data_IF_635283451011
#
_entry.id   IF_635283451011
#
_cell.length_a   1.000
_cell.length_b   1.000
_cell.length_c   1.000
_cell.angle_alpha   90.00
_cell.angle_beta   90.00
_cell.angle_gamma   90.00
#
_symmetry.space_group_name_H-M   'P 1'
#
loop_
_entity.id
_entity.type
_entity.pdbx_description
1 polymer ?
#
# COMPACT_ATOMS: atom_id res chain seq x y z
N UNK A 1 -7.59 -29.51 4.25
CA UNK A 1 -6.58 -29.35 3.07
C UNK A 1 -6.35 -27.68 3.32
N UNK A 2 -5.50 -27.69 3.89
CA UNK A 2 -4.47 -26.46 4.52
C UNK A 2 -3.70 -26.03 3.03
N UNK A 3 -3.65 -25.46 2.46
CA UNK A 3 -3.08 -24.28 1.41
C UNK A 3 -1.71 -24.80 0.93
N UNK A 4 -2.24 -25.66 0.08
CA UNK A 4 -1.30 -26.37 -1.01
C UNK A 4 -0.32 -24.58 -2.05
N UNK A 5 -1.16 -23.81 -1.84
CA UNK A 5 -0.59 -22.60 -2.38
C UNK A 5 -0.53 -21.64 -1.74
N UNK A 6 -0.60 -21.54 -0.55
CA UNK A 6 0.02 -20.78 0.91
C UNK A 6 1.79 -20.30 0.90
N UNK A 7 2.22 -20.96 -0.66
CA UNK A 7 3.91 -20.78 -0.16
C UNK A 7 3.44 -19.71 -1.71
N UNK A 8 3.21 -19.07 -1.72
CA UNK A 8 4.11 -17.89 -2.57
C UNK A 8 5.10 -18.26 -2.54
N UNK A 9 6.18 -19.56 -3.73
CA UNK A 9 7.70 -19.66 -4.08
C UNK A 9 7.94 -18.08 -3.18
N UNK A 10 8.96 -18.67 -1.91
CA UNK A 10 9.93 -17.35 -1.52
C UNK A 10 10.62 -17.38 -2.60
N UNK A 11 11.55 -16.18 -2.65
CA UNK A 11 12.96 -16.56 -3.65
C UNK A 11 13.43 -17.55 -3.28
N UNK A 12 14.08 -17.82 -2.47
CA UNK A 12 14.46 -19.22 -1.83
C UNK A 12 14.59 -20.55 -2.07
N UNK A 13 12.71 -20.97 -2.62
CA UNK A 13 12.46 -21.61 -2.55
C UNK A 13 12.76 -22.47 -4.16
N UNK A 14 13.02 -21.63 -5.43
CA UNK A 14 13.10 -21.48 -6.92
C UNK A 14 14.45 -21.42 -7.54
N UNK A 15 14.80 -22.61 -7.31
CA UNK A 15 16.18 -23.07 -7.68
C UNK A 15 16.13 -23.35 -9.48
N UNK A 16 15.14 -22.89 -9.85
CA UNK A 16 15.64 -23.40 -11.45
C UNK A 16 14.86 -22.40 -12.42
N UNK A 17 13.70 -21.40 -12.41
CA UNK A 17 13.53 -20.24 -12.88
C UNK A 17 14.72 -19.18 -12.27
N UNK A 18 15.14 -18.57 -12.99
CA UNK A 18 15.97 -17.37 -12.70
C UNK A 18 15.66 -16.39 -11.30
N UNK A 19 15.21 -16.63 -10.14
CA UNK A 19 14.34 -16.39 -9.03
C UNK A 19 13.08 -15.82 -9.15
N UNK A 20 12.39 -15.69 -8.25
CA UNK A 20 10.70 -14.84 -7.99
C UNK A 20 11.50 -13.48 -8.52
N UNK A 21 12.36 -12.54 -8.30
CA UNK A 21 12.39 -11.40 -8.97
C UNK A 21 13.01 -11.16 -9.96
N UNK A 22 13.38 -12.14 -10.79
CA UNK A 22 13.69 -12.46 -12.27
C UNK A 22 11.89 -12.39 -12.96
N UNK A 23 10.78 -13.64 -12.67
CA UNK A 23 9.92 -13.44 -13.04
C UNK A 23 8.64 -12.49 -12.30
N UNK A 24 8.46 -11.67 -11.25
CA UNK A 24 8.16 -10.34 -11.35
C UNK A 24 8.59 -9.02 -11.93
N UNK A 25 10.17 -9.32 -12.41
CA UNK A 25 10.45 -7.93 -13.38
C UNK A 25 10.41 -8.07 -14.33
N UNK A 26 10.12 -9.60 -15.24
CA UNK A 26 9.36 -9.99 -16.27
C UNK A 26 8.00 -9.45 -16.76
N UNK A 27 7.40 -9.72 -15.63
CA UNK A 27 5.82 -9.51 -15.57
C UNK A 27 5.75 -7.86 -15.83
N UNK A 28 6.61 -7.14 -14.94
CA UNK A 28 6.10 -5.62 -15.06
C UNK A 28 6.45 -4.76 -16.09
N UNK A 29 7.62 -5.70 -17.31
CA UNK A 29 8.47 -5.22 -18.03
C UNK A 29 7.92 -5.77 -19.50
N UNK A 30 7.15 -7.26 -19.82
CA UNK A 30 7.20 -7.80 -20.79
C UNK A 30 5.94 -7.92 -20.46
N UNK A 31 4.77 -8.41 -19.96
CA UNK A 31 3.57 -8.52 -19.71
C UNK A 31 2.54 -7.68 -19.12
N UNK A 32 2.48 -7.03 -18.08
CA UNK A 32 1.67 -6.12 -17.39
C UNK A 32 1.65 -4.94 -18.23
N UNK A 33 0.71 -4.44 -18.17
CA UNK A 33 0.15 -2.83 -19.07
C UNK A 33 1.12 -1.73 -18.13
N UNK A 34 1.77 -1.11 -18.81
CA UNK A 34 2.93 -0.17 -17.66
C UNK A 34 2.17 0.48 -16.57
N UNK A 35 3.39 0.26 -15.66
CA UNK A 35 3.00 0.72 -14.27
C UNK A 35 4.83 1.34 -13.52
N UNK A 36 4.41 1.84 -12.66
CA UNK A 36 5.58 2.38 -12.31
C UNK A 36 5.42 1.64 -10.70
N UNK A 37 6.44 0.26 -10.79
CA UNK A 37 6.27 -0.62 -9.61
C UNK A 37 7.32 -0.28 -8.43
N UNK A 38 7.94 0.55 -8.40
CA UNK A 38 9.15 0.89 -7.49
C UNK A 38 8.95 2.57 -6.77
N UNK A 39 9.47 2.74 -5.88
CA UNK A 39 9.32 4.14 -5.34
C UNK A 39 10.39 5.16 -5.86
N UNK A 40 11.57 4.20 -5.72
CA UNK A 40 12.78 4.74 -6.55
C UNK A 40 13.44 4.11 -7.46
N UNK A 41 14.72 4.95 -8.20
CA UNK A 41 15.34 3.97 -9.27
C UNK A 41 16.45 2.93 -8.52
N UNK A 42 16.66 3.12 -7.22
CA UNK A 42 17.41 2.32 -6.47
C UNK A 42 16.48 0.97 -6.16
N UNK A 43 15.56 1.34 -6.19
CA UNK A 43 14.40 -0.30 -6.33
C UNK A 43 13.68 -0.73 -7.54
N UNK A 44 13.76 0.00 -8.82
CA UNK A 44 13.59 -0.54 -9.86
C UNK A 44 13.84 -1.92 -10.25
N UNK A 45 14.71 -2.62 -10.15
CA UNK A 45 14.62 -3.93 -10.09
C UNK A 45 13.81 -5.01 -9.15
N UNK A 46 14.09 -4.30 -7.82
CA UNK A 46 13.52 -5.20 -6.89
C UNK A 46 11.37 -5.23 -6.84
N UNK A 47 10.90 -4.00 -7.62
CA UNK A 47 9.24 -4.12 -7.90
C UNK A 47 8.91 -4.50 -6.46
N UNK A 48 9.41 -3.07 -5.60
CA UNK A 48 8.66 -3.55 -4.35
C UNK A 48 7.15 -3.72 -4.12
N UNK A 49 6.87 -2.74 -4.86
CA UNK A 49 4.87 -2.49 -4.89
C UNK A 49 4.24 -3.82 -5.46
N UNK A 50 4.88 -4.27 -6.87
CA UNK A 50 4.53 -5.11 -7.18
C UNK A 50 4.55 -7.04 -6.92
N UNK A 51 5.67 -6.76 -5.82
CA UNK A 51 5.56 -8.28 -5.00
C UNK A 51 4.96 -7.71 -3.15
N UNK A 52 4.47 -6.83 -3.22
CA UNK A 52 3.46 -6.41 -2.18
C UNK A 52 2.07 -6.91 -3.01
N UNK A 53 1.68 -6.27 -3.77
CA UNK A 53 0.53 -6.17 -4.68
C UNK A 53 0.11 -7.56 -5.00
N UNK A 54 1.09 -8.68 -5.92
CA UNK A 54 0.71 -10.19 -5.41
C UNK A 54 0.82 -10.57 -4.53
N UNK A 55 1.42 -10.84 -3.37
CA UNK A 55 1.16 -11.32 -2.09
C UNK A 55 -0.16 -10.97 -1.63
N UNK A 56 -0.33 -10.04 -1.54
CA UNK A 56 -1.85 -9.26 -0.60
C UNK A 56 -3.04 -9.98 -1.63
N UNK A 57 -2.78 -9.67 -2.90
CA UNK A 57 -3.81 -10.49 -3.70
C UNK A 57 -4.27 -11.92 -4.11
N UNK A 58 -3.12 -12.81 -3.46
CA UNK A 58 -2.95 -13.97 -3.18
C UNK A 58 -3.41 -14.01 -2.02
N UNK A 59 -3.16 -13.53 -0.97
CA UNK A 59 -4.05 -14.01 0.56
C UNK A 59 -5.12 -13.20 0.35
N UNK A 60 -5.90 -12.15 -0.40
CA UNK A 60 -7.12 -12.16 -0.53
C UNK A 60 -8.10 -13.24 -1.37
N UNK A 61 -7.39 -13.30 -2.06
CA UNK A 61 -7.94 -14.76 -3.16
C UNK A 61 -8.20 -16.36 -1.46
N UNK A 62 -7.24 -16.13 -1.27
CA UNK A 62 -7.68 -17.56 -0.27
C UNK A 62 -8.61 -17.03 0.96
N UNK A 63 -8.98 -15.85 1.37
CA UNK A 63 -9.54 -15.52 2.14
C UNK A 63 -10.96 -15.73 1.60
N UNK A 64 -10.92 -15.16 0.14
CA UNK A 64 -12.94 -15.48 -0.50
C UNK A 64 -12.97 -17.12 -0.85
N UNK A 65 -12.16 -17.80 -0.98
CA UNK A 65 -12.55 -18.74 -1.55
C UNK A 65 -12.51 -19.78 0.15
N UNK A 66 -12.02 -19.54 1.49
CA UNK A 66 -12.19 -19.83 2.44
C UNK A 66 -13.93 -19.17 2.83
N UNK A 67 -14.38 -18.33 2.50
CA UNK A 67 -15.70 -17.50 2.84
C UNK A 67 -17.08 -18.33 1.41
N UNK A 68 -16.08 -18.41 0.46
CA UNK A 68 -17.02 -19.47 -0.15
C UNK A 68 -17.68 -20.60 -0.20
N UNK A 69 -16.59 -21.34 0.04
CA UNK A 69 -16.44 -22.74 1.06
C UNK A 69 -17.37 -22.92 1.83
N UNK A 70 -17.21 -21.89 2.97
CA UNK A 70 -18.50 -22.00 3.84
C UNK A 70 -19.46 -21.33 3.36
N UNK A 71 -20.03 -20.78 2.67
CA UNK A 71 -21.19 -20.75 2.19
C UNK A 71 -21.85 -21.50 1.41
N UNK A 72 -20.94 -22.06 0.28
CA UNK A 72 -21.23 -23.23 -0.52
C UNK A 72 -21.91 -24.63 0.61
N UNK A 73 -21.37 -25.10 1.37
CA UNK A 73 -21.49 -25.80 2.67
C UNK A 73 -22.67 -25.68 3.14
N UNK A 74 -22.87 -24.33 3.37
CA UNK A 74 -24.16 -24.15 4.47
C UNK A 74 -25.63 -24.09 3.37
N UNK A 75 -25.47 -23.77 1.84
CA UNK A 75 -26.42 -23.76 0.78
C UNK A 75 -26.25 -25.39 -0.21
N UNK A 76 -25.46 -26.14 0.31
CA UNK A 76 -25.59 -27.63 -0.43
C UNK A 76 -25.13 -27.41 -1.91
N UNK A 77 -24.37 -26.39 -2.14
CA UNK A 77 -23.57 -26.75 -3.51
C UNK A 77 -22.16 -26.59 -3.67
N UNK A 78 -21.76 -26.92 -4.90
CA UNK A 78 -20.47 -26.54 -5.48
C UNK A 78 -19.92 -25.12 -5.32
N UNK A 79 -18.30 -25.45 -4.38
CA UNK A 79 -18.09 -24.12 -4.56
C UNK A 79 -17.27 -23.11 -5.88
N UNK A 80 -17.51 -22.08 -5.85
CA UNK A 80 -16.66 -21.75 -7.19
C UNK A 80 -15.33 -20.49 -6.58
N UNK A 81 -14.34 -21.68 -6.51
CA UNK A 81 -13.34 -21.08 -6.22
C UNK A 81 -12.83 -19.87 -7.00
N UNK A 82 -11.91 -19.16 -6.48
CA UNK A 82 -10.73 -17.85 -7.38
C UNK A 82 -9.27 -18.86 -7.34
N UNK A 83 -9.05 -19.62 -6.89
CA UNK A 83 -8.09 -20.71 -6.63
C UNK A 83 -8.33 -21.40 -7.37
N UNK A 84 -7.68 -21.99 -8.35
CA UNK A 84 -8.11 -23.35 -9.06
C UNK A 84 -7.33 -24.36 -9.05
N UNK A 85 -7.43 -25.32 -8.70
CA UNK A 85 -6.57 -26.71 -8.55
C UNK A 85 -7.19 -28.27 -9.36
N UNK A 86 -6.07 -28.45 -9.98
CA UNK A 86 -6.56 -29.80 -10.21
C UNK A 86 -5.40 -31.50 -9.87
N UNK A 87 -5.50 -32.50 -10.71
CA UNK A 87 -4.45 -33.05 -10.06
C UNK A 87 -2.73 -32.38 -11.10
N UNK A 88 -2.77 -32.13 -12.11
CA UNK A 88 -1.49 -31.41 -12.84
C UNK A 88 -0.97 -30.19 -12.36
N UNK A 89 -2.36 -29.17 -12.19
CA UNK A 89 -1.92 -27.88 -12.29
C UNK A 89 -2.81 -27.19 -11.22
N UNK A 90 -2.01 -25.63 -10.69
CA UNK A 90 -2.78 -24.90 -10.11
C UNK A 90 -2.89 -23.34 -10.84
N UNK A 91 -3.79 -22.42 -10.87
CA UNK A 91 -4.02 -21.39 -11.22
C UNK A 91 -4.72 -20.48 -10.69
N UNK A 92 -4.39 -19.14 -10.56
CA UNK A 92 -5.20 -17.72 -9.87
C UNK A 92 -5.14 -16.21 -10.76
N UNK A 93 -6.29 -15.77 -10.84
CA UNK A 93 -6.12 -14.58 -11.64
C UNK A 93 -5.30 -13.41 -10.72
N UNK A 94 -4.17 -12.51 -11.36
CA UNK A 94 -3.16 -11.82 -10.47
C UNK A 94 -4.10 -10.28 -10.53
N UNK A 95 -5.38 -10.21 -11.00
CA UNK A 95 -5.51 -8.73 -11.32
C UNK A 95 -5.09 -7.58 -11.84
N UNK A 96 -4.10 -8.69 -12.45
CA UNK A 96 -2.96 -7.14 -13.77
C UNK A 96 -3.54 -7.93 -14.99
N UNK A 97 -3.50 -7.18 -15.99
CA UNK A 97 -3.70 -7.20 -17.60
C UNK A 97 -2.93 -6.81 -17.87
N UNK A 98 -2.64 -7.76 -19.21
CA UNK A 98 -2.02 -7.09 -20.42
C UNK A 98 -2.14 -5.79 -21.01
N UNK A 99 -1.52 -5.10 -22.26
CA UNK A 99 -2.01 -4.10 -23.34
C UNK A 99 -3.04 -4.17 -23.93
N UNK A 100 -3.76 -5.02 -23.77
CA UNK A 100 -4.49 -5.75 -24.55
C UNK A 100 -6.15 -5.44 -23.50
N UNK A 101 -6.10 -5.39 -22.65
CA UNK A 101 -6.36 -5.40 -21.08
C UNK A 101 -6.93 -7.38 -20.86
N UNK A 102 -6.29 -8.04 -21.53
CA UNK A 102 -6.87 -9.88 -20.97
C UNK A 102 -5.86 -9.80 -19.96
N UNK A 103 -6.38 -10.60 -18.82
CA UNK A 103 -5.95 -10.75 -17.74
C UNK A 103 -5.07 -11.95 -17.80
N UNK A 104 -4.11 -11.25 -16.44
CA UNK A 104 -2.95 -12.24 -16.27
C UNK A 104 -2.75 -12.86 -15.03
N UNK A 105 -2.82 -14.28 -15.44
CA UNK A 105 -2.47 -15.39 -14.26
C UNK A 105 -1.84 -15.72 -13.89
N UNK A 106 -1.41 -16.71 -12.64
CA UNK A 106 -0.14 -17.13 -11.90
C UNK A 106 -0.11 -18.69 -12.32
N UNK A 107 0.55 -19.41 -13.07
CA UNK A 107 0.58 -20.95 -13.66
C UNK A 107 0.87 -21.20 -12.34
N UNK A 108 1.04 -22.69 -12.06
CA UNK A 108 1.73 -23.44 -11.20
C UNK A 108 1.52 -24.88 -12.00
N UNK A 109 2.62 -26.07 -11.29
CA UNK A 109 2.45 -27.78 -11.53
C UNK A 109 2.68 -27.91 -10.23
N UNK A 110 2.16 -28.77 -10.05
CA UNK A 110 2.33 -30.02 -9.26
C UNK A 110 3.84 -30.39 -9.04
N UNK A 111 4.26 -30.69 -7.69
CA UNK A 111 5.54 -31.12 -7.81
C UNK A 111 5.01 -32.43 -7.35
N UNK A 112 5.60 -33.10 -8.30
CA UNK A 112 5.23 -35.01 -8.05
C UNK A 112 6.69 -35.36 -7.58
N UNK A 113 7.47 -34.62 -6.82
CA UNK A 113 9.19 -35.15 -7.00
C UNK A 113 10.33 -35.00 -7.93
N UNK A 114 9.83 -34.75 -8.71
CA UNK A 114 10.56 -34.58 -10.02
C UNK A 114 11.49 -33.03 -9.30
N UNK A 115 11.29 -32.09 -8.45
CA UNK A 115 12.47 -31.37 -7.92
C UNK A 115 12.42 -31.65 -6.45
N UNK A 116 13.25 -32.64 -5.90
CA UNK A 116 13.60 -32.65 -4.70
C UNK A 116 14.31 -31.91 -3.88
N UNK A 117 14.96 -30.67 -4.40
CA UNK A 117 14.57 -29.68 -3.82
C UNK A 117 13.87 -28.31 -3.21
N UNK A 118 12.33 -29.07 -3.77
CA UNK A 118 11.31 -27.82 -3.46
C UNK A 118 10.29 -28.65 -2.96
N UNK A 119 10.19 -28.22 -1.61
CA UNK A 119 9.56 -29.03 -0.85
C UNK A 119 7.87 -28.64 -1.00
N UNK A 120 7.60 -27.67 -1.49
CA UNK A 120 6.02 -27.06 -1.52
C UNK A 120 5.37 -28.17 -3.17
N UNK A 121 4.12 -28.08 -2.76
CA UNK A 121 3.47 -29.06 -3.55
C UNK A 121 3.22 -28.68 -4.34
N UNK A 122 3.84 -27.34 -4.86
CA UNK A 122 3.40 -26.95 -6.10
C UNK A 122 4.60 -26.08 -6.82
N UNK A 123 5.01 -26.06 -7.78
CA UNK A 123 6.02 -25.17 -8.54
C UNK A 123 5.66 -24.08 -9.41
N UNK A 124 6.09 -22.92 -9.48
CA UNK A 124 5.39 -21.88 -10.00
C UNK A 124 6.37 -21.99 -11.41
N UNK A 125 5.47 -21.91 -12.44
CA UNK A 125 5.91 -21.79 -13.95
C UNK A 125 5.67 -20.64 -14.68
N UNK A 126 5.01 -19.25 -13.80
CA UNK A 126 5.03 -17.94 -14.40
C UNK A 126 3.58 -17.13 -14.88
N UNK A 127 3.96 -16.53 -15.19
CA UNK A 127 2.99 -15.43 -15.80
C UNK A 127 2.31 -15.31 -17.12
N UNK A 128 1.44 -15.77 -17.39
CA UNK A 128 0.77 -15.31 -18.75
C UNK A 128 -0.93 -15.37 -18.58
N UNK A 129 -1.13 -14.63 -20.36
CA UNK A 129 -2.65 -14.40 -20.49
C UNK A 129 -3.06 -16.32 -20.34
N UNK A 130 -4.15 -16.31 -20.73
CA UNK A 130 -5.18 -17.28 -20.92
C UNK A 130 -5.10 -17.73 -22.59
N UNK A 131 -4.76 -17.16 -22.90
CA UNK A 131 -4.57 -17.41 -24.93
C UNK A 131 -3.57 -17.51 -25.53
N UNK A 132 -2.57 -17.42 -24.56
CA UNK A 132 -0.80 -17.91 -25.06
C UNK A 132 -0.45 -19.13 -24.74
N UNK A 133 0.59 -19.32 -24.73
CA UNK A 133 1.52 -20.73 -24.67
C UNK A 133 0.31 -21.62 -23.26
N UNK A 134 0.06 -20.70 -22.42
CA UNK A 134 -0.62 -21.71 -21.05
C UNK A 134 -2.15 -21.91 -21.84
N UNK A 135 -2.77 -21.80 -22.82
CA UNK A 135 -3.74 -22.17 -23.04
C UNK A 135 -4.54 -23.90 -23.12
N UNK A 136 -3.64 -24.66 -23.18
CA UNK A 136 -3.64 -26.05 -22.89
C UNK A 136 -3.99 -26.13 -20.77
N UNK A 137 -3.37 -25.42 -20.49
CA UNK A 137 -3.51 -25.73 -18.95
C UNK A 137 -4.59 -25.24 -18.41
N UNK A 138 -5.03 -23.76 -18.94
CA UNK A 138 -6.07 -23.11 -18.72
C UNK A 138 -7.72 -23.99 -19.04
N UNK A 139 -7.32 -24.48 -20.11
CA UNK A 139 -8.70 -25.40 -20.81
C UNK A 139 -9.13 -26.53 -20.28
N UNK A 140 -7.86 -27.19 -18.83
CA UNK A 140 -7.92 -28.19 -17.99
C UNK A 140 -8.76 -28.20 -16.97
N UNK A 141 -9.61 -26.46 -16.77
CA UNK A 141 -10.25 -26.04 -16.10
C UNK A 141 -11.58 -25.77 -16.38
N UNK A 142 -12.66 -25.80 -15.85
CA UNK A 142 -14.06 -25.89 -16.36
C UNK A 142 -14.50 -24.55 -16.37
N UNK A 143 -13.38 -23.55 -15.65
CA UNK A 143 -13.93 -21.86 -15.82
C UNK A 143 -12.48 -21.35 -15.73
N UNK A 144 -12.45 -19.86 -15.81
CA UNK A 144 -11.40 -18.89 -16.01
C UNK A 144 -11.74 -18.62 -14.30
N UNK A 145 -10.54 -18.53 -13.54
CA UNK A 145 -10.53 -17.88 -12.55
C UNK A 145 -10.85 -16.25 -12.53
N UNK A 146 -11.56 -16.03 -11.24
CA UNK A 146 -11.94 -14.44 -11.28
C UNK A 146 -10.96 -13.95 -10.39
N UNK A 147 -10.67 -12.69 -10.72
CA UNK A 147 -10.04 -11.27 -9.90
C UNK A 147 -9.95 -11.38 -8.54
N UNK A 148 -9.55 -10.93 -8.01
CA UNK A 148 -9.73 -10.58 -6.16
C UNK A 148 -10.46 -9.72 -6.13
N UNK A 149 -11.94 -9.65 -5.41
CA UNK A 149 -12.57 -8.51 -4.81
C UNK A 149 -12.35 -8.04 -3.70
N UNK A 150 -12.62 -6.56 -3.29
CA UNK A 150 -12.05 -5.46 -2.14
C UNK A 150 -13.40 -4.77 -1.39
N UNK A 151 -14.63 -4.79 -2.20
CA UNK A 151 -15.83 -4.38 -1.52
C UNK A 151 -16.60 -5.23 -2.14
N UNK A 152 -18.39 -5.03 -2.12
CA UNK A 152 -19.37 -5.75 -2.71
C UNK A 152 -20.24 -4.68 -3.10
N UNK A 153 -20.33 -3.22 -2.39
CA UNK A 153 -21.15 -2.12 -3.02
C UNK A 153 -20.14 -1.27 -3.66
N UNK A 154 -20.05 -0.80 -4.82
CA UNK A 154 -19.05 0.64 -5.22
C UNK A 154 -19.26 1.99 -4.31
N UNK A 155 -20.65 1.88 -3.65
CA UNK A 155 -20.69 3.03 -2.87
C UNK A 155 -19.87 3.57 -1.56
N UNK A 156 -19.33 1.89 -1.59
CA UNK A 156 -18.60 2.24 -0.06
C UNK A 156 -16.77 2.54 -0.54
N UNK A 157 -16.45 2.66 -1.64
CA UNK A 157 -14.85 3.50 -2.66
C UNK A 157 -15.18 4.64 -2.84
N UNK A 158 -16.18 5.28 -1.99
CA UNK A 158 -16.23 6.77 -2.05
C UNK A 158 -16.72 7.45 -0.72
N UNK A 159 -16.11 8.39 -0.55
CA UNK A 159 -16.01 9.16 0.88
C UNK A 159 -17.58 9.83 1.03
N UNK A 160 -18.33 9.72 2.08
CA UNK A 160 -19.72 10.31 1.82
C UNK A 160 -19.65 11.70 2.49
N UNK A 161 -19.45 12.95 1.72
CA UNK A 161 -19.60 14.16 2.31
C UNK A 161 -20.37 15.08 2.81
N UNK A 162 -21.62 14.35 3.41
CA UNK A 162 -22.49 14.41 4.21
C UNK A 162 -22.37 14.32 5.77
N UNK A 163 -21.71 13.14 5.43
CA UNK A 163 -21.00 12.64 6.97
C UNK A 163 -20.36 13.77 7.97
N UNK A 164 -20.41 13.74 9.08
CA UNK A 164 -20.14 14.55 10.05
C UNK A 164 -18.25 14.02 9.87
N UNK A 165 -17.38 15.51 10.62
CA UNK A 165 -15.98 15.28 10.62
C UNK A 165 -15.97 13.93 11.05
N UNK A 166 -14.67 13.09 10.98
CA UNK A 166 -14.00 11.92 11.88
C UNK A 166 -14.08 12.26 13.23
N UNK A 167 -14.59 11.61 14.09
CA UNK A 167 -14.10 11.55 15.21
C UNK A 167 -12.59 10.55 15.47
N UNK A 168 -11.17 11.22 16.30
CA UNK A 168 -10.14 10.76 15.87
C UNK A 168 -9.33 10.44 17.50
N UNK A 169 -8.66 9.24 16.63
CA UNK A 169 -8.46 8.44 18.31
C UNK A 169 -6.96 9.43 18.89
N UNK A 170 -6.72 10.71 19.56
CA UNK A 170 -5.74 11.47 19.52
C UNK A 170 -4.45 10.59 20.09
N UNK A 171 -4.93 9.02 21.49
CA UNK A 171 -4.00 8.11 22.00
C UNK A 171 -3.42 7.45 20.79
N UNK A 172 -4.01 6.99 20.02
CA UNK A 172 -3.42 5.86 18.85
C UNK A 172 -2.74 6.66 17.83
N UNK A 173 -3.35 8.05 17.79
CA UNK A 173 -2.09 8.93 16.57
C UNK A 173 -0.69 9.48 17.48
N UNK A 174 -0.95 10.08 18.78
CA UNK A 174 0.40 10.25 18.81
C UNK A 174 1.13 9.53 20.12
N UNK A 175 0.47 8.10 20.75
CA UNK A 175 1.52 7.51 21.18
C UNK A 175 2.16 6.50 20.11
N UNK A 176 1.06 5.82 19.43
CA UNK A 176 1.11 4.36 18.88
C UNK A 176 2.11 4.79 17.12
N UNK A 177 1.63 5.86 16.61
CA UNK A 177 1.67 6.70 15.60
C UNK A 177 2.34 7.55 15.58
N UNK A 178 2.97 8.01 16.40
CA UNK A 178 3.77 9.69 16.52
C UNK A 178 5.40 9.57 15.13
N UNK A 179 5.28 8.37 15.24
CA UNK A 179 6.66 7.98 14.07
C UNK A 179 6.19 8.40 12.82
N UNK A 180 4.91 8.38 12.23
CA UNK A 180 4.35 8.62 11.07
C UNK A 180 4.48 10.28 10.76
N UNK A 181 4.07 10.88 11.77
CA UNK A 181 3.99 12.26 11.49
C UNK A 181 5.27 12.67 11.46
N UNK A 182 5.53 13.93 10.51
CA UNK A 182 6.62 14.80 10.13
C UNK A 182 7.05 15.31 11.07
N UNK A 183 8.37 15.34 11.51
CA UNK A 183 9.11 16.19 12.78
C UNK A 183 9.07 17.59 12.84
N UNK A 184 8.64 18.03 11.44
CA UNK A 184 9.00 19.18 11.71
C UNK A 184 7.27 19.82 11.75
N UNK A 185 6.15 19.43 11.58
CA UNK A 185 4.71 19.18 12.37
C UNK A 185 5.08 19.54 13.56
N UNK A 186 5.14 18.45 14.17
CA UNK A 186 5.37 18.18 15.67
C UNK A 186 6.48 19.64 16.78
N UNK A 187 7.50 19.87 15.84
CA UNK A 187 8.35 20.46 16.60
C UNK A 187 8.04 21.92 16.40
N UNK A 188 6.54 22.61 15.73
CA UNK A 188 6.65 23.78 15.03
C UNK A 188 6.40 24.72 16.31
N UNK A 189 6.74 25.33 17.11
CA UNK A 189 6.99 26.14 18.05
C UNK A 189 6.95 25.86 19.51
N UNK A 190 7.81 24.53 19.50
CA UNK A 190 8.18 23.88 20.77
C UNK A 190 9.64 23.01 20.42
N UNK A 191 10.60 23.78 19.38
CA UNK A 191 11.93 23.49 19.11
C UNK A 191 12.36 23.01 20.48
N UNK A 192 12.54 23.82 21.68
CA UNK A 192 13.35 23.71 22.57
C UNK A 192 13.03 22.82 23.50
N UNK A 193 11.61 22.48 23.23
CA UNK A 193 10.82 22.08 24.40
C UNK A 193 11.17 20.41 24.51
N UNK A 194 11.80 19.81 23.60
CA UNK A 194 12.31 18.58 23.21
C UNK A 194 13.64 18.46 22.49
N UNK A 195 14.40 17.44 22.91
CA UNK A 195 15.92 17.28 22.11
C UNK A 195 15.97 16.52 20.17
N UNK A 196 14.80 17.18 19.65
CA UNK A 196 14.74 16.72 18.05
C UNK A 196 16.14 16.38 17.44
N UNK A 197 15.72 15.06 16.87
CA UNK A 197 16.34 14.86 15.63
C UNK A 197 16.40 14.76 14.52
N UNK A 198 17.06 15.46 13.68
CA UNK A 198 16.41 15.77 12.43
C UNK A 198 16.28 14.55 11.57
N UNK A 199 16.63 13.60 11.68
CA UNK A 199 16.61 12.15 10.95
C UNK A 199 16.61 11.31 12.05
N UNK A 200 15.53 10.71 12.64
CA UNK A 200 15.59 9.41 13.49
C UNK A 200 15.23 8.65 13.13
N UNK A 201 15.97 8.33 11.34
CA UNK A 201 15.76 6.84 10.62
C UNK A 201 16.98 6.36 10.40
N UNK A 202 18.04 7.39 10.84
CA UNK A 202 19.05 7.40 11.08
C UNK A 202 19.95 6.54 13.00
N UNK A 203 18.84 6.32 13.06
CA UNK A 203 19.04 5.52 14.30
C UNK A 203 18.98 4.57 14.52
N UNK A 204 19.96 3.67 15.34
CA UNK A 204 19.40 2.05 15.52
C UNK A 204 17.70 1.94 15.58
N UNK A 205 17.59 0.84 15.82
CA UNK A 205 15.94 0.43 15.57
C UNK A 205 15.37 0.62 17.37
N UNK A 206 16.34 0.33 18.78
CA UNK A 206 15.59 0.37 19.89
C UNK A 206 15.75 2.19 20.21
N UNK A 207 16.52 2.45 19.83
CA UNK A 207 16.95 4.08 20.43
C UNK A 207 15.83 5.06 19.39
N UNK A 208 15.61 4.31 18.39
CA UNK A 208 14.63 5.34 17.52
C UNK A 208 13.11 5.30 18.19
N UNK A 209 12.85 3.70 18.63
CA UNK A 209 11.58 3.22 19.79
C UNK A 209 11.59 4.28 20.65
N UNK A 210 12.34 4.20 21.20
CA UNK A 210 12.91 5.35 22.46
C UNK A 210 12.73 6.97 22.16
N UNK A 211 13.39 6.87 21.72
CA UNK A 211 13.09 8.43 20.36
C UNK A 211 11.67 8.90 20.76
N UNK A 212 10.96 8.25 19.95
CA UNK A 212 9.74 8.50 19.78
C UNK A 212 8.43 8.15 20.88
N UNK A 213 9.24 7.11 21.79
CA UNK A 213 7.97 7.27 23.25
C UNK A 213 8.33 8.34 24.16
N UNK A 214 9.54 8.43 24.56
CA UNK A 214 9.95 9.84 24.95
C UNK A 214 9.63 11.33 24.41
N UNK A 215 9.25 11.53 23.01
CA UNK A 215 8.49 12.68 22.51
C UNK A 215 7.17 12.43 22.48
N UNK A 216 6.37 11.51 22.69
CA UNK A 216 5.07 11.19 22.92
C UNK A 216 4.82 11.31 24.23
N UNK A 217 5.71 11.32 25.38
CA UNK A 217 5.52 11.22 26.97
C UNK A 217 5.75 13.05 26.98
N UNK A 218 6.63 13.49 26.40
CA UNK A 218 6.59 15.21 26.14
C UNK A 218 5.56 15.83 25.70
N UNK A 219 4.77 15.70 24.69
CA UNK A 219 3.79 16.15 24.32
C UNK A 219 2.23 15.98 25.22
N UNK A 220 2.55 14.71 26.12
CA UNK A 220 1.31 14.63 27.02
C UNK A 220 1.33 15.18 28.02
N UNK A 221 2.47 15.38 28.51
CA UNK A 221 3.09 16.35 29.88
C UNK A 221 2.80 17.97 29.48
N UNK A 222 2.63 18.06 28.46
CA UNK A 222 2.52 19.76 27.55
C UNK A 222 1.17 20.08 27.42
N UNK A 223 0.14 20.26 28.33
CA UNK A 223 -1.18 21.01 27.49
C UNK A 223 -1.27 21.39 26.34
N UNK A 224 -0.29 22.33 26.27
CA UNK A 224 -0.34 24.05 25.29
C UNK A 224 0.22 23.02 23.67
N UNK A 225 1.43 21.98 24.64
CA UNK A 225 1.99 21.41 22.89
C UNK A 225 1.07 20.32 22.44
N UNK A 226 0.32 19.68 23.30
CA UNK A 226 -0.56 18.26 22.78
C UNK A 226 -1.65 19.53 22.48
N UNK A 227 -2.24 20.83 22.62
CA UNK A 227 -3.35 21.03 22.24
C UNK A 227 -3.30 21.83 20.96
N UNK A 228 -1.71 22.31 20.53
CA UNK A 228 -1.19 23.25 19.60
C UNK A 228 -1.35 21.87 18.27
N UNK A 229 -0.60 20.50 18.51
CA UNK A 229 -0.51 19.33 17.85
C UNK A 229 -1.89 19.02 17.28
N UNK A 230 -2.60 18.90 17.99
CA UNK A 230 -4.54 18.40 17.53
C UNK A 230 -5.15 19.39 17.11
N UNK A 231 -5.19 20.52 17.34
CA UNK A 231 -5.70 21.63 16.77
C UNK A 231 -5.33 21.99 14.76
N UNK A 232 -3.96 21.90 14.86
CA UNK A 232 -3.08 21.91 13.69
C UNK A 232 -3.75 20.38 12.90
N UNK A 233 -3.88 19.11 13.31
CA UNK A 233 -3.93 17.86 12.61
C UNK A 233 -5.65 18.57 12.32
N UNK A 234 -6.38 18.50 13.22
CA UNK A 234 -8.29 18.78 13.00
C UNK A 234 -7.86 20.03 11.51
N UNK A 235 -7.41 21.16 11.26
CA UNK A 235 -7.69 21.84 10.69
C UNK A 235 -6.94 21.12 9.17
N UNK A 236 -5.95 20.15 9.50
CA UNK A 236 -5.67 19.74 8.06
C UNK A 236 -6.78 18.34 7.87
N UNK A 237 -7.33 18.00 8.79
CA UNK A 237 -8.89 17.36 8.81
C UNK A 237 -9.48 17.93 7.83
N UNK A 238 -10.20 19.13 8.25
CA UNK A 238 -11.20 20.10 7.82
C UNK A 238 -10.68 20.19 6.56
N UNK A 239 -9.40 20.74 5.72
CA UNK A 239 -8.89 20.99 4.71
C UNK A 239 -8.91 19.95 3.37
N UNK A 240 -8.54 18.72 4.09
CA UNK A 240 -8.98 17.51 3.35
C UNK A 240 -10.52 17.05 3.09
N UNK A 241 -11.51 17.26 4.07
CA UNK A 241 -12.57 17.34 3.64
C UNK A 241 -13.29 18.29 2.62
N UNK A 242 -13.05 19.28 2.59
CA UNK A 242 -13.26 20.45 1.69
C UNK A 242 -12.68 19.89 0.71
N UNK A 243 -11.40 19.01 0.40
CA UNK A 243 -10.81 19.24 -1.25
C UNK A 243 -11.68 17.89 -1.56
N UNK A 244 -11.96 17.10 -0.77
CA UNK A 244 -13.25 15.61 -0.89
C UNK A 244 -14.35 16.23 -1.52
N UNK A 245 -14.96 17.22 -0.66
CA UNK A 245 -16.29 17.45 -1.41
C UNK A 245 -16.35 18.71 -2.41
N UNK A 246 -15.02 19.14 -2.81
CA UNK A 246 -14.86 19.72 -4.47
C UNK A 246 -14.51 18.25 -5.67
N UNK A 247 -13.46 17.36 -4.86
CA UNK A 247 -13.40 16.40 -6.09
C UNK A 247 -13.40 15.26 -5.02
N UNK A 248 -14.44 14.11 -5.55
CA UNK A 248 -14.78 13.12 -4.15
C UNK A 248 -13.70 11.61 -4.58
N UNK A 249 -12.34 12.12 -6.15
CA UNK A 249 -11.25 11.39 -6.31
C UNK A 249 -10.04 11.94 -4.93
N UNK A 250 -10.61 12.30 -4.28
CA UNK A 250 -9.19 12.91 -3.18
C UNK A 250 -9.47 11.53 -2.14
N UNK A 251 -10.59 11.59 -1.89
CA UNK A 251 -10.65 10.28 -0.66
C UNK A 251 -10.31 9.28 -1.50
N UNK A 252 -9.18 8.23 -1.13
CA UNK A 252 -8.89 7.02 -2.36
C UNK A 252 -9.31 5.63 -0.97
N UNK A 253 -10.02 5.02 -1.52
CA UNK A 253 -10.28 3.91 -1.26
C UNK A 253 -8.80 2.95 -1.22
N UNK A 254 -8.75 2.02 -0.14
CA UNK A 254 -7.96 0.89 0.58
C UNK A 254 -8.38 -0.38 1.15
N UNK A 255 -7.31 -1.00 0.94
CA UNK A 255 -8.18 -2.45 1.77
C UNK A 255 -6.54 -2.55 2.89
N UNK A 256 -7.14 -2.83 3.87
CA UNK A 256 -6.29 -3.24 4.88
C UNK A 256 -6.17 -4.99 4.67
N UNK A 257 -5.08 -5.41 4.79
CA UNK A 257 -5.36 -6.79 4.33
C UNK A 257 -5.19 -7.87 5.47
N UNK A 258 -4.82 -6.71 7.21
CA UNK A 258 -4.42 -7.34 8.24
C UNK A 258 -6.18 -7.88 8.75
N UNK A 259 -7.20 -6.55 9.16
CA UNK A 259 -8.14 -6.55 9.14
C UNK A 259 -9.47 -6.93 8.38
N UNK A 260 -8.58 -6.72 6.56
CA UNK A 260 -9.37 -7.81 5.78
C UNK A 260 -10.83 -6.78 5.41
N UNK A 261 -10.62 -5.24 5.71
CA UNK A 261 -11.71 -4.08 5.82
C UNK A 261 -11.26 -3.10 4.91
N UNK A 262 -12.07 -2.81 3.85
CA UNK A 262 -12.16 -1.50 2.82
C UNK A 262 -12.15 -0.31 4.47
N UNK A 263 -11.51 0.90 3.70
CA UNK A 263 -10.99 1.84 4.45
C UNK A 263 -10.72 2.90 3.23
N UNK A 264 -11.00 4.60 3.69
CA UNK A 264 -10.95 5.31 2.90
C UNK A 264 -9.90 6.25 3.29
N UNK A 265 -8.62 7.24 2.37
CA UNK A 265 -7.69 7.94 2.68
C UNK A 265 -8.18 9.47 2.41
N UNK A 266 -7.49 9.74 3.76
CA UNK A 266 -7.65 11.44 3.60
C UNK A 266 -6.45 12.10 3.22
N UNK A 267 -5.85 13.04 2.58
CA UNK A 267 -4.69 13.43 2.44
C UNK A 267 -4.71 14.56 3.46
N UNK A 268 -3.45 14.88 4.27
CA UNK A 268 -3.35 15.56 5.28
C UNK A 268 -2.25 15.99 4.60
N UNK A 269 -2.00 17.61 4.78
CA UNK A 269 -1.15 18.47 4.34
C UNK A 269 -0.83 19.13 5.81
N UNK A 270 0.39 18.86 6.44
CA UNK A 270 0.53 18.90 7.91
C UNK A 270 1.50 20.04 8.37
N UNK A 271 2.82 20.12 7.31
CA UNK A 271 3.99 20.90 7.15
C UNK A 271 3.56 22.40 6.00
N UNK A 272 3.47 21.87 4.92
CA UNK A 272 3.40 23.05 3.88
C UNK A 272 1.62 22.68 3.13
N UNK A 273 0.61 23.51 3.19
CA UNK A 273 -0.81 23.67 2.77
C UNK A 273 -0.63 22.96 1.30
N UNK A 274 0.81 23.02 0.51
CA UNK A 274 0.51 22.58 -0.86
C UNK A 274 1.08 21.24 -1.03
N UNK A 275 1.83 20.73 -0.16
CA UNK A 275 2.04 18.70 -0.24
C UNK A 275 1.60 18.00 0.94
N UNK A 276 1.07 17.27 0.41
CA UNK A 276 0.57 16.37 1.27
C UNK A 276 1.74 15.29 1.91
N UNK A 277 1.65 15.17 3.23
CA UNK A 277 2.44 14.24 4.43
C UNK A 277 2.24 12.84 4.25
N UNK A 278 1.26 12.81 4.92
CA UNK A 278 0.82 11.84 5.25
C UNK A 278 -1.16 11.85 5.17
N UNK A 279 -1.73 10.31 5.26
CA UNK A 279 -3.23 9.89 4.81
C UNK A 279 -3.75 9.68 5.93
N UNK A 280 -4.55 10.41 6.81
CA UNK A 280 -5.18 9.77 7.63
C UNK A 280 -6.05 8.82 7.21
N UNK A 281 -6.48 7.28 8.02
CA UNK A 281 -7.08 6.00 7.49
C UNK A 281 -8.05 6.40 8.30
N UNK A 282 -9.26 6.28 7.25
CA UNK A 282 -10.88 6.38 7.68
C UNK A 282 -11.70 5.35 7.65
N UNK A 283 -12.32 4.24 8.96
CA UNK A 283 -13.04 3.40 8.71
C UNK A 283 -14.65 3.97 8.87
N UNK A 284 -15.18 3.42 7.71
CA UNK A 284 -16.65 3.20 7.89
C UNK A 284 -17.37 2.75 9.14
N UNK A 285 -18.63 3.69 9.87
CA UNK A 285 -19.23 3.47 10.92
C UNK A 285 -20.39 3.79 10.49
N UNK A 286 -21.19 2.45 9.71
CA UNK A 286 -22.53 2.89 9.37
C UNK A 286 -23.24 2.62 10.42
N UNK A 287 -23.98 3.96 10.67
CA UNK A 287 -25.76 3.83 11.97
C UNK A 287 -26.34 4.02 10.95
N UNK A 288 -27.58 2.46 10.74
CA UNK A 288 -28.74 2.55 10.16
C UNK A 288 -29.50 3.45 10.41
N UNK A 289 -29.81 3.59 11.30
CA UNK A 289 -30.57 5.20 12.05
C UNK A 289 -30.58 6.14 10.76
N UNK A 290 -29.73 6.62 10.79
CA UNK A 290 -29.05 8.41 10.28
C UNK A 290 -28.88 8.16 8.19
N UNK A 291 -28.78 7.05 7.90
CA UNK A 291 -29.05 7.03 6.40
C UNK A 291 -27.59 7.51 5.89
N UNK A 292 -26.73 7.86 6.60
CA UNK A 292 -25.42 8.55 6.37
C UNK A 292 -24.16 7.70 7.00
N UNK A 293 -23.46 7.81 5.96
CA UNK A 293 -22.15 7.36 6.99
C UNK A 293 -21.39 8.28 7.84
N UNK A 294 -20.91 7.44 8.74
CA UNK A 294 -20.14 8.22 9.93
C UNK A 294 -18.66 7.54 9.42
N UNK A 295 -17.50 8.30 9.74
CA UNK A 295 -16.39 7.98 9.72
C UNK A 295 -15.18 8.22 11.56
N UNK A 296 -14.60 7.09 11.37
CA UNK A 296 -13.39 7.18 12.56
C UNK A 296 -12.07 6.79 11.67
N UNK A 297 -11.46 8.31 12.22
CA UNK A 297 -10.09 8.21 11.88
C UNK A 297 -9.27 7.54 12.79
N UNK A 298 -8.84 6.32 12.19
CA UNK A 298 -8.41 5.38 12.99
C UNK A 298 -6.86 5.12 13.15
N UNK A 299 -6.00 5.39 12.05
CA UNK A 299 -4.35 5.18 11.83
C UNK A 299 -3.89 6.52 11.19
N UNK A 300 -2.93 6.70 10.97
CA UNK A 300 -2.23 7.67 9.91
C UNK A 300 -1.10 6.64 9.19
N UNK A 301 -1.30 6.83 7.70
CA UNK A 301 -0.25 6.32 7.10
C UNK A 301 0.93 6.98 6.42
N UNK A 302 2.23 6.91 6.23
CA UNK A 302 2.58 7.35 5.71
C UNK A 302 2.91 7.11 4.01
N UNK A 303 2.90 8.16 2.51
CA UNK A 303 2.49 7.94 1.12
C UNK A 303 3.00 6.68 0.96
N UNK A 304 3.77 6.22 1.11
CA UNK A 304 4.17 4.72 0.77
C UNK A 304 3.40 3.58 1.29
N UNK A 305 2.93 3.17 2.50
CA UNK A 305 1.81 2.77 2.92
C UNK A 305 0.66 2.64 2.22
N UNK A 306 0.16 3.92 2.62
CA UNK A 306 -1.11 4.23 1.32
C UNK A 306 -1.29 4.06 -0.02
N UNK A 307 0.29 4.10 -0.52
CA UNK A 307 -0.01 3.72 -1.91
C UNK A 307 -0.09 2.49 -2.17
N UNK A 308 0.72 1.30 -1.29
CA UNK A 308 1.01 -0.08 -1.36
C UNK A 308 -0.56 -0.65 -0.92
N UNK A 309 -1.39 -0.24 0.02
CA UNK A 309 -3.10 -0.75 0.20
C UNK A 309 -4.33 0.17 -0.84
N UNK A 310 -3.44 1.24 -1.42
CA UNK A 310 -4.58 1.26 -2.34
C UNK A 310 -4.46 0.85 -3.69
N UNK A 311 -2.99 0.56 -3.88
CA UNK A 311 -2.58 -0.46 -5.25
C UNK A 311 -3.67 -1.68 -5.55
N UNK A 312 -3.66 -2.24 -4.11
CA UNK A 312 -4.47 -3.59 -3.81
C UNK A 312 -5.80 -3.40 -4.55
N UNK A 313 -6.56 -2.43 -4.42
CA UNK A 313 -7.97 -1.87 -4.89
C UNK A 313 -8.00 -1.54 -6.91
N UNK A 314 -6.89 -0.49 -7.14
CA UNK A 314 -6.80 -0.23 -8.39
C UNK A 314 -5.58 0.31 -8.19
N UNK A 315 -5.36 1.24 -9.37
CA UNK A 315 -4.08 1.95 -9.93
C UNK A 315 -4.54 3.11 -9.42
N UNK A 316 -4.33 4.10 -8.05
CA UNK A 316 -4.41 5.26 -7.88
C UNK A 316 -4.15 6.44 -9.31
N UNK A 317 -5.00 7.47 -9.14
CA UNK A 317 -4.61 7.84 -10.16
C UNK A 317 -4.85 9.54 -10.10
N UNK A 318 -5.06 9.69 -8.51
CA UNK A 318 -5.10 11.16 -7.52
C UNK A 318 -3.93 11.78 -7.67
N UNK A 319 -4.23 13.01 -7.90
CA UNK A 319 -2.81 14.14 -7.81
C UNK A 319 -1.93 13.89 -6.43
N UNK A 320 -2.53 13.68 -5.37
CA UNK A 320 -1.44 13.60 -4.44
C UNK A 320 -0.95 12.31 -3.79
N UNK A 321 -1.38 11.18 -4.55
CA UNK A 321 -1.00 9.81 -4.24
C UNK A 321 -0.63 8.61 -5.55
N UNK A 322 0.70 9.25 -5.61
CA UNK A 322 1.49 8.69 -6.88
C UNK A 322 2.71 7.45 -6.66
N UNK A 323 3.14 6.69 -7.15
CA UNK A 323 4.48 6.39 -6.87
C UNK A 323 5.51 7.16 -6.59
N UNK A 324 6.09 7.94 -7.25
CA UNK A 324 7.34 9.29 -6.86
C UNK A 324 6.76 9.78 -5.83
N UNK A 325 5.66 10.15 -5.60
CA UNK A 325 5.31 11.30 -4.68
C UNK A 325 5.69 10.35 -2.56
N UNK A 326 5.69 8.76 -3.24
CA UNK A 326 5.45 8.24 -1.74
C UNK A 326 7.07 8.29 -1.61
N UNK A 327 7.99 8.66 -2.03
CA UNK A 327 9.51 8.67 -1.65
C UNK A 327 9.91 9.50 -0.68
N UNK A 328 10.34 8.81 0.40
CA UNK A 328 10.60 9.46 1.62
C UNK A 328 11.46 11.24 1.78
N UNK A 329 10.53 11.88 2.58
CA UNK A 329 11.13 13.66 2.44
C UNK A 329 12.91 13.63 2.65
N UNK A 330 13.40 12.79 3.02
CA UNK A 330 15.23 13.18 3.61
C UNK A 330 15.48 13.02 1.96
N UNK A 331 15.68 12.09 0.77
CA UNK A 331 16.15 11.42 -0.12
C UNK A 331 16.08 12.79 -1.18
N UNK A 332 14.99 13.26 -0.99
CA UNK A 332 14.46 14.78 -2.04
C UNK A 332 15.70 16.06 -0.79
N UNK A 333 14.92 16.18 0.33
CA UNK A 333 15.61 17.01 0.68
C UNK A 333 17.62 17.41 0.52
N UNK A 334 18.08 16.06 0.18
CA UNK A 334 19.70 15.96 0.49
C UNK A 334 20.04 16.03 -1.14
N UNK A 335 18.85 16.02 -2.66
CA UNK A 335 19.45 15.77 -3.48
C UNK A 335 19.07 17.67 -3.77
N UNK A 336 18.18 18.32 -2.93
CA UNK A 336 17.72 19.77 -3.57
C UNK A 336 18.83 20.35 -2.92
N UNK A 337 19.52 20.14 -1.39
CA UNK A 337 20.75 20.81 -1.05
C UNK A 337 21.90 20.73 -1.64
N UNK A 338 22.02 19.60 -2.20
CA UNK A 338 23.28 19.08 -3.04
C UNK A 338 23.08 20.06 -4.80
N UNK A 339 21.92 20.03 -5.24
CA UNK A 339 21.83 20.66 -6.00
C UNK A 339 21.93 22.48 -6.14
N UNK A 340 21.26 23.18 -4.59
CA UNK A 340 21.56 24.24 -4.40
C UNK A 340 23.02 24.38 -3.89
N UNK A 341 23.76 23.63 -3.58
CA UNK A 341 25.19 23.79 -3.66
C UNK A 341 25.99 23.95 -4.84
N UNK A 342 25.35 23.17 -5.19
CA UNK A 342 26.18 23.13 -6.91
C UNK A 342 25.97 24.20 -7.31
N UNK A 343 24.71 24.58 -7.54
CA UNK A 343 24.35 26.04 -8.33
C UNK A 343 25.24 27.42 -7.62
N UNK A 344 24.91 27.43 -6.39
CA UNK A 344 26.21 28.11 -5.44
C UNK A 344 27.61 28.25 -5.58
N UNK A 345 27.61 26.84 -6.19
CA UNK A 345 29.59 26.97 -6.20
C UNK A 345 29.23 26.95 -7.62
N UNK A 346 28.96 26.81 -8.97
CA UNK A 346 28.61 27.36 -10.27
C UNK A 346 28.86 28.91 -9.97
N UNK A 347 27.65 29.62 -9.63
CA UNK A 347 27.65 31.02 -9.65
C UNK A 347 28.71 32.00 -9.16
N UNK A 348 29.33 31.38 -8.08
CA UNK A 348 31.17 31.47 -7.12
C UNK A 348 32.05 31.89 -8.22
N UNK A 349 31.86 31.12 -9.41
CA UNK A 349 33.02 30.36 -9.92
C UNK A 349 32.73 31.25 -11.26
N UNK A 350 31.57 31.66 -11.99
CA UNK A 350 31.08 32.81 -12.66
C UNK A 350 31.88 34.66 -12.19
N UNK A 351 31.41 34.49 -10.89
CA UNK A 351 32.27 35.77 -10.17
C UNK A 351 33.52 36.16 -10.48
N UNK A 352 34.60 35.24 -10.67
CA UNK A 352 35.55 35.41 -10.48
C UNK A 352 36.64 35.03 -11.79
N UNK A 353 35.71 35.19 -13.08
CA UNK A 353 36.15 35.34 -14.15
C UNK A 353 35.73 36.18 -15.21
N UNK A 354 35.47 37.63 -14.75
CA UNK A 354 35.01 38.81 -14.93
C UNK A 354 36.13 39.98 -14.21
N UNK A 355 37.14 39.65 -14.21
CA UNK A 355 37.85 41.04 -13.64
C UNK A 355 39.28 41.00 -14.85
#
# INVERSE_FOLDING_TARGET
MQNSLSYFPRPKDMPGLRGWDAAVNSLAVNLALEERWYYDDADKQNRPILKNYLSFTFQRLQYEDKLEKEAAAKNNRQPRLKILENQLYAVWNTGLVDNIYDPIYAYFMRNDGRTPTIKQPWVFMGFNTANSSQQKIMSSFPYRPERASYFNDPRELLYDTRATEPTLDWEHFLKDNISRLPIGFIKKGYADSFPFVDDPSALPKQKREEYYRSMADAIYADDDWKQFVTTRFRNAVTVALARVAWNYKTAIPVYYPTAKKLQLLLPLALEDKKRIDVALVCNHVYKPEDGVNNYEGRTIYTLQMAYNNARLITRPDSDWLMADMAINKLKFRIKNEFIKKFIKKALSISVCHGK
#
